data_IF_619734728857
#
_entry.id   IF_619734728857
#
_cell.length_a   1.000
_cell.length_b   1.000
_cell.length_c   1.000
_cell.angle_alpha   90.00
_cell.angle_beta   90.00
_cell.angle_gamma   90.00
#
_symmetry.space_group_name_H-M   'P 1'
#
loop_
_entity.id
_entity.type
_entity.pdbx_description
1 polymer ?
#
# COMPACT_ATOMS: atom_id res chain seq x y z
N UNK A 1 32.80 -14.49 -12.14
CA UNK A 1 31.66 -14.91 -11.31
C UNK A 1 30.85 -14.14 -10.86
N UNK A 2 29.25 -14.31 -10.39
CA UNK A 2 28.80 -13.00 -9.84
C UNK A 2 28.01 -13.39 -8.46
N UNK A 3 27.73 -12.19 -7.59
CA UNK A 3 27.01 -12.50 -6.40
C UNK A 3 26.17 -11.27 -6.07
N UNK A 4 24.71 -12.14 -5.78
CA UNK A 4 23.89 -11.62 -5.58
C UNK A 4 23.41 -10.79 -4.21
N UNK A 5 23.69 -9.61 -3.66
CA UNK A 5 23.29 -9.04 -2.40
C UNK A 5 21.86 -8.51 -2.56
N UNK A 6 20.97 -9.98 -1.46
CA UNK A 6 19.89 -9.38 -1.10
C UNK A 6 19.33 -8.61 -0.21
N UNK A 7 20.43 -7.86 0.55
CA UNK A 7 20.66 -7.12 1.48
C UNK A 7 19.93 -5.43 0.90
N UNK A 8 19.76 -5.73 -0.34
CA UNK A 8 19.98 -4.80 -1.27
C UNK A 8 17.97 -4.47 -1.98
N UNK A 9 17.81 -5.43 -1.60
CA UNK A 9 16.45 -6.08 -2.46
C UNK A 9 15.05 -5.68 -1.51
N UNK A 10 15.35 -5.12 -0.46
CA UNK A 10 14.04 -5.28 0.44
C UNK A 10 13.61 -3.67 1.12
N UNK A 11 14.70 -2.79 0.47
CA UNK A 11 15.04 -1.33 1.55
C UNK A 11 13.23 -0.65 1.15
N UNK A 12 12.41 -0.41 0.30
CA UNK A 12 11.24 0.16 0.37
C UNK A 12 10.79 -0.30 -1.26
N UNK A 13 9.54 0.27 -1.05
CA UNK A 13 8.74 -0.20 -2.54
C UNK A 13 9.05 1.67 -3.32
N UNK A 14 9.57 2.02 -2.56
CA UNK A 14 9.61 3.57 -3.47
C UNK A 14 8.29 4.82 -3.45
N UNK A 15 7.17 3.66 -3.15
CA UNK A 15 6.02 4.56 -3.64
C UNK A 15 5.18 4.99 -2.12
N UNK A 16 4.65 6.23 -2.56
CA UNK A 16 3.89 7.08 -1.48
C UNK A 16 2.50 7.52 -1.91
N UNK A 17 1.83 7.18 -0.55
CA UNK A 17 0.37 8.00 -0.32
C UNK A 17 0.42 8.80 0.69
N UNK A 18 -0.60 9.64 -0.20
CA UNK A 18 -0.94 11.28 0.54
C UNK A 18 -2.14 11.29 0.96
N UNK A 19 -2.67 11.12 2.48
CA UNK A 19 -3.77 10.94 3.16
C UNK A 19 -3.76 12.16 3.99
N UNK A 20 -4.92 12.79 4.00
CA UNK A 20 -5.20 14.16 4.73
C UNK A 20 -3.64 15.42 5.07
N UNK A 21 -3.17 15.43 3.97
CA UNK A 21 -1.89 16.31 3.59
C UNK A 21 -0.49 15.61 4.14
N UNK A 22 -0.80 14.08 4.47
CA UNK A 22 0.73 13.48 5.19
C UNK A 22 0.83 12.57 3.80
N UNK A 23 2.32 12.96 3.87
CA UNK A 23 2.98 11.94 2.81
C UNK A 23 3.42 10.33 3.81
N UNK A 24 2.70 9.41 3.48
CA UNK A 24 2.60 7.68 3.88
C UNK A 24 3.88 6.95 2.79
N UNK A 25 4.83 6.34 3.35
CA UNK A 25 5.54 5.34 2.54
C UNK A 25 5.16 4.29 2.52
N UNK A 26 5.00 3.65 1.15
CA UNK A 26 4.22 2.17 1.27
C UNK A 26 5.18 1.06 1.19
N UNK A 27 5.15 0.23 2.41
CA UNK A 27 6.19 -0.64 2.33
C UNK A 27 6.44 -1.95 1.00
N UNK A 28 7.34 -2.34 0.89
CA UNK A 28 7.36 -3.91 -0.07
C UNK A 28 6.54 -4.80 0.49
N UNK A 29 5.62 -5.22 -0.41
CA UNK A 29 4.76 -6.65 -0.27
C UNK A 29 5.88 -7.54 -0.34
N UNK A 30 6.45 -7.55 0.94
CA UNK A 30 6.69 -8.70 1.34
C UNK A 30 6.03 -10.87 1.26
N UNK A 31 6.46 -11.35 1.51
CA UNK A 31 5.65 -12.92 1.02
C UNK A 31 4.84 -12.77 2.44
N UNK A 32 5.65 -12.60 3.20
CA UNK A 32 5.18 -12.88 4.64
C UNK A 32 3.30 -12.18 4.73
N UNK A 33 3.41 -10.48 4.09
CA UNK A 33 2.58 -9.62 4.29
C UNK A 33 1.23 -10.53 2.91
N UNK A 34 2.03 -11.51 2.20
CA UNK A 34 0.89 -11.46 0.95
C UNK A 34 0.56 -13.35 1.56
N UNK A 35 0.96 -13.78 2.22
CA UNK A 35 0.39 -14.87 2.89
C UNK A 35 -0.78 -14.71 4.08
N UNK A 36 -0.61 -13.44 4.58
CA UNK A 36 -1.37 -12.71 5.64
C UNK A 36 -2.23 -12.58 4.54
N UNK A 37 -2.74 -11.49 3.47
CA UNK A 37 -3.55 -10.95 2.73
C UNK A 37 -4.45 -11.97 2.27
N UNK A 38 -3.47 -13.07 1.45
CA UNK A 38 -4.27 -14.12 0.70
C UNK A 38 -5.00 -15.17 2.24
N UNK A 39 -4.64 -15.18 3.08
CA UNK A 39 -5.24 -16.04 4.09
C UNK A 39 -6.89 -15.24 4.63
N UNK A 40 -6.82 -14.39 4.89
CA UNK A 40 -7.63 -12.95 5.01
C UNK A 40 -8.76 -13.04 4.18
N UNK A 41 -8.12 -13.10 2.62
CA UNK A 41 -9.31 -13.35 1.86
C UNK A 41 -10.14 -14.42 1.61
N UNK A 42 -9.14 -15.54 1.77
CA UNK A 42 -9.58 -17.04 1.71
C UNK A 42 -10.71 -17.23 2.81
N UNK A 43 -10.82 -16.73 4.31
CA UNK A 43 -11.47 -16.64 5.32
C UNK A 43 -12.51 -15.76 5.19
N UNK A 44 -12.55 -14.86 4.06
CA UNK A 44 -13.73 -14.03 4.25
C UNK A 44 -14.68 -14.66 3.38
N UNK A 45 -14.34 -15.51 1.85
CA UNK A 45 -15.13 -16.61 1.15
C UNK A 45 -15.23 -17.42 1.78
N UNK A 46 -14.98 -17.95 2.68
CA UNK A 46 -15.15 -19.70 3.11
C UNK A 46 -16.51 -18.86 4.62
N UNK A 47 -16.54 -17.54 5.34
CA UNK A 47 -17.48 -17.32 5.91
C UNK A 47 -18.96 -16.39 6.20
N UNK A 48 -19.05 -16.55 4.65
CA UNK A 48 -20.34 -15.35 3.95
C UNK A 48 -19.91 -14.07 5.12
N UNK A 49 -19.03 -13.43 5.53
CA UNK A 49 -18.34 -12.65 6.09
C UNK A 49 -19.80 -11.63 5.53
N UNK A 50 -19.87 -10.29 6.25
CA UNK A 50 -20.51 -9.07 5.93
C UNK A 50 -20.00 -8.24 5.30
N UNK A 51 -20.72 -7.61 4.56
CA UNK A 51 -20.40 -6.60 4.05
C UNK A 51 -19.16 -5.55 4.89
N UNK A 52 -19.46 -5.18 6.43
CA UNK A 52 -18.40 -5.11 7.03
C UNK A 52 -17.59 -5.27 7.22
N UNK A 53 -17.21 -6.37 7.23
CA UNK A 53 -16.16 -7.63 7.80
C UNK A 53 -15.67 -7.56 6.48
N UNK A 54 -15.69 -7.58 5.31
CA UNK A 54 -14.86 -7.37 4.27
C UNK A 54 -14.09 -5.56 4.46
N UNK A 55 -14.62 -4.85 4.45
CA UNK A 55 -14.37 -3.44 4.81
C UNK A 55 -13.33 -3.37 5.87
N UNK A 56 -13.10 -3.60 6.51
CA UNK A 56 -12.52 -4.08 7.76
C UNK A 56 -10.91 -5.00 7.30
N UNK A 57 -11.38 -5.99 6.61
CA UNK A 57 -9.79 -6.29 6.01
C UNK A 57 -9.27 -5.62 4.46
N UNK A 58 -10.28 -4.93 4.21
CA UNK A 58 -9.58 -4.31 3.31
C UNK A 58 -8.70 -2.80 3.98
N UNK A 59 -9.34 -2.33 5.23
CA UNK A 59 -8.13 -1.11 6.09
C UNK A 59 -7.34 -1.48 6.73
N UNK A 60 -7.52 -2.88 6.90
CA UNK A 60 -6.38 -4.11 7.22
C UNK A 60 -5.51 -4.37 6.28
N UNK A 61 -5.60 -4.79 5.62
CA UNK A 61 -4.49 -5.12 4.29
C UNK A 61 -3.68 -3.55 3.74
N UNK A 62 -4.52 -2.52 3.60
CA UNK A 62 -4.27 -1.27 3.63
C UNK A 62 -2.73 -0.65 4.78
N UNK A 63 -3.49 -1.05 5.92
CA UNK A 63 -2.53 -0.87 6.92
C UNK A 63 -1.57 -1.41 7.66
N UNK A 64 -1.20 -2.67 6.51
CA UNK A 64 -0.39 -3.61 6.86
C UNK A 64 0.99 -3.30 5.57
N UNK A 65 0.32 -3.07 4.94
CA UNK A 65 1.15 -2.13 3.59
C UNK A 65 1.75 -0.60 3.57
N UNK A 66 1.12 0.84 4.17
CA UNK A 66 1.04 1.71 5.03
C UNK A 66 1.07 1.97 6.77
N UNK A 67 1.65 1.59 7.28
CA UNK A 67 1.46 1.38 8.77
C UNK A 67 1.63 2.81 9.99
N UNK A 68 2.06 3.68 8.89
CA UNK A 68 1.62 4.93 9.42
C UNK A 68 0.47 5.77 9.21
N UNK A 69 -0.43 4.96 8.29
CA UNK A 69 -1.71 5.98 7.81
C UNK A 69 -2.14 5.27 8.73
N UNK A 70 -3.20 6.83 9.11
CA UNK A 70 -3.98 6.51 10.28
C UNK A 70 -5.05 6.32 9.87
N UNK A 71 -6.13 4.85 10.59
CA UNK A 71 -7.07 4.04 10.44
C UNK A 71 -8.69 4.79 10.09
N UNK A 72 -8.44 6.13 11.19
CA UNK A 72 -9.33 6.98 10.52
C UNK A 72 -9.53 7.39 9.62
N UNK A 73 -8.72 8.18 9.18
CA UNK A 73 -8.63 8.53 7.93
C UNK A 73 -8.56 7.94 6.55
N UNK A 74 -8.14 6.47 6.70
CA UNK A 74 -8.87 5.75 5.56
C UNK A 74 -10.33 5.42 5.70
N UNK A 75 -10.97 4.93 6.99
CA UNK A 75 -12.28 4.97 7.31
C UNK A 75 -13.14 6.06 6.71
N UNK A 76 -13.04 7.53 6.16
CA UNK A 76 -13.31 8.35 6.37
C UNK A 76 -13.84 8.60 4.29
N UNK A 77 -12.67 7.64 3.77
CA UNK A 77 -12.71 7.49 2.43
C UNK A 77 -13.62 6.90 1.05
N UNK A 78 -14.41 6.71 0.49
CA UNK A 78 -15.36 6.14 -0.22
C UNK A 78 -15.29 5.17 -0.36
N UNK A 79 -15.82 4.27 -0.83
CA UNK A 79 -15.58 3.10 -1.18
C UNK A 79 -14.67 2.79 -2.57
N UNK A 80 -15.25 3.67 -3.43
CA UNK A 80 -14.35 3.54 -4.25
C UNK A 80 -12.96 4.15 -4.02
N UNK A 81 -12.80 5.15 -3.35
CA UNK A 81 -11.40 5.19 -3.34
C UNK A 81 -10.87 4.68 -1.92
N UNK A 82 -11.21 3.89 -1.20
CA UNK A 82 -10.85 3.19 -0.39
C UNK A 82 -10.43 1.38 -1.34
N UNK A 83 -11.05 1.19 -2.30
CA UNK A 83 -10.51 0.03 -3.54
C UNK A 83 -9.28 0.61 -4.19
N UNK A 84 -9.47 2.17 -4.43
CA UNK A 84 -8.20 2.79 -5.56
C UNK A 84 -6.99 2.55 -4.61
N UNK A 85 -6.93 3.00 -3.12
CA UNK A 85 -5.81 2.55 -2.15
C UNK A 85 -5.32 1.60 -2.43
N UNK A 86 -6.66 0.62 -2.26
CA UNK A 86 -5.84 -0.85 -1.73
C UNK A 86 -5.30 -1.61 -3.26
N UNK A 87 -5.95 -1.34 -4.63
CA UNK A 87 -4.93 -2.06 -5.42
C UNK A 87 -3.71 -0.91 -5.73
N UNK A 88 -3.63 0.31 -5.36
CA UNK A 88 -2.58 0.85 -5.55
C UNK A 88 -1.61 0.55 -4.60
N UNK A 89 -1.56 0.33 -3.48
CA UNK A 89 -0.44 -0.16 -2.02
C UNK A 89 -0.09 -1.58 -2.82
N UNK A 90 -1.11 -2.53 -3.47
CA UNK A 90 -0.88 -3.90 -4.21
C UNK A 90 0.21 -3.65 -5.29
N UNK A 91 0.21 -2.92 -5.77
CA UNK A 91 1.06 -2.36 -7.25
C UNK A 91 0.70 -2.47 -8.41
N UNK A 92 -0.74 -2.44 -8.57
CA UNK A 92 -1.86 -2.19 -9.63
C UNK A 92 -1.91 -1.42 -10.27
N UNK A 93 -2.05 -0.62 -11.46
CA UNK A 93 -1.88 0.56 -12.41
C UNK A 93 -3.42 0.92 -12.36
N UNK A 94 -3.44 1.89 -11.23
CA UNK A 94 -4.47 2.92 -11.13
C UNK A 94 -4.99 3.94 -11.54
N UNK A 95 -5.73 3.70 -12.55
CA UNK A 95 -6.07 4.83 -13.72
C UNK A 95 -6.98 6.44 -13.01
N UNK A 96 -7.12 6.04 -11.99
CA UNK A 96 -8.06 7.09 -11.41
C UNK A 96 -7.68 8.09 -10.26
N UNK A 97 -6.48 7.39 -9.98
CA UNK A 97 -5.53 8.56 -8.61
C UNK A 97 -4.61 9.26 -9.78
N UNK A 98 -4.80 10.86 -9.13
CA UNK A 98 -3.89 11.56 -9.69
C UNK A 98 -2.05 11.29 -9.31
N UNK A 99 -1.75 10.90 -10.26
CA UNK A 99 -0.08 9.95 -10.05
C UNK A 99 0.64 11.43 -10.71
N UNK A 100 0.88 11.84 -9.04
CA UNK A 100 2.05 13.03 -9.63
C UNK A 100 3.73 12.51 -9.51
N UNK A 101 4.01 12.02 -10.61
CA UNK A 101 5.62 11.93 -11.25
C UNK A 101 6.48 12.68 -10.37
N UNK A 102 6.83 12.35 -9.10
CA UNK A 102 7.77 13.47 -8.60
C UNK A 102 9.62 13.20 -9.53
N UNK A 103 9.47 13.83 -10.51
CA UNK A 103 10.76 14.29 -10.97
C UNK A 103 12.08 14.32 -9.85
N UNK A 104 13.00 13.37 -9.99
CA UNK A 104 14.18 13.52 -8.85
C UNK A 104 15.44 14.47 -9.37
N UNK A 105 14.54 15.79 -9.71
CA UNK A 105 15.55 16.79 -10.16
C UNK A 105 16.50 17.03 -8.93
N UNK A 106 18.25 16.41 -9.01
CA UNK A 106 19.24 16.76 -8.79
C UNK A 106 19.62 17.93 -7.76
N UNK A 107 19.81 17.10 -6.89
CA UNK A 107 20.78 17.81 -5.34
C UNK A 107 22.39 18.20 -6.32
N UNK A 108 22.40 19.18 -7.05
CA UNK A 108 23.45 20.35 -7.35
C UNK A 108 23.40 21.79 -7.26
N UNK A 109 23.63 22.21 -6.64
CA UNK A 109 23.95 23.58 -5.92
C UNK A 109 25.20 23.63 -5.03
N UNK A 110 26.67 23.67 -5.57
CA UNK A 110 27.76 23.58 -4.68
C UNK A 110 28.07 25.04 -5.49
N UNK A 111 28.47 26.07 -5.04
CA UNK A 111 29.44 26.97 -4.59
C UNK A 111 29.25 28.10 -3.65
#
# INVERSE_FOLDING_TARGET
MKILNLDKLNVSSGRFLTIANVRHEIMAMTVENFLKVSHSAQELISRTASPSEHFENVLDTIMLLVPTAPREALSKLSLDGLNTVSEFVRGADVDEAEVIEVSAEEGKAGN
#
